data_IF_011354326147
#
_entry.id   IF_011354326147
#
_cell.length_a   1.000
_cell.length_b   1.000
_cell.length_c   1.000
_cell.angle_alpha   90.00
_cell.angle_beta   90.00
_cell.angle_gamma   90.00
#
_symmetry.space_group_name_H-M   'P 1'
#
loop_
_entity.id
_entity.type
_entity.pdbx_description
1 polymer ?
#
# COMPACT_ATOMS: atom_id res chain seq x y z
N UNK A 1 2.68 -22.85 -4.73
CA UNK A 1 0.77 -22.63 -4.51
C UNK A 1 0.71 -21.65 -2.62
N UNK A 2 -0.18 -21.13 -3.57
CA UNK A 2 -0.47 -20.19 -2.82
C UNK A 2 -1.14 -20.83 -1.53
N UNK A 3 -0.74 -20.69 -0.25
CA UNK A 3 -1.15 -20.85 1.17
C UNK A 3 -0.33 -20.46 1.97
N UNK A 4 -1.56 -19.40 2.83
CA UNK A 4 -0.18 -18.64 3.38
C UNK A 4 -0.79 -18.74 5.03
N UNK A 5 0.56 -18.30 5.58
CA UNK A 5 0.03 -18.97 7.29
C UNK A 5 -0.45 -17.96 8.25
N UNK A 6 -1.29 -17.84 8.96
CA UNK A 6 -2.44 -17.00 9.35
C UNK A 6 -1.13 -17.11 11.41
N UNK A 7 -1.33 -15.48 11.06
CA UNK A 7 -0.96 -14.93 12.54
C UNK A 7 -1.22 -13.91 12.92
N UNK A 8 -1.04 -13.62 14.61
CA UNK A 8 -1.66 -12.12 15.13
C UNK A 8 -0.82 -11.43 15.50
N UNK A 9 -0.85 -10.01 15.84
CA UNK A 9 0.18 -9.26 16.47
C UNK A 9 -1.00 -8.17 17.06
N UNK A 10 -0.70 -8.32 18.52
CA UNK A 10 -1.08 -7.68 20.14
C UNK A 10 -0.74 -6.06 19.50
N UNK A 11 -1.70 -5.34 19.40
CA UNK A 11 -1.36 -4.11 18.91
C UNK A 11 -2.56 -2.61 19.84
N UNK A 12 -2.43 -1.99 20.63
CA UNK A 12 -3.21 -1.12 21.32
C UNK A 12 -4.54 -1.80 22.07
N UNK A 13 -4.56 -2.89 21.94
CA UNK A 13 -5.64 -3.61 22.66
C UNK A 13 -6.55 -4.35 21.80
N UNK A 14 -6.07 -4.14 20.48
CA UNK A 14 -6.67 -5.37 19.97
C UNK A 14 -5.85 -6.31 18.84
N UNK A 15 -6.53 -7.63 18.42
CA UNK A 15 -5.11 -8.36 17.69
C UNK A 15 -5.53 -8.44 16.19
N UNK A 16 -4.63 -7.65 15.73
CA UNK A 16 -4.33 -7.30 14.05
C UNK A 16 -3.90 -9.18 13.48
N UNK A 17 -5.49 -9.15 12.76
CA UNK A 17 -5.06 -10.42 11.95
C UNK A 17 -4.14 -10.18 10.96
N UNK A 18 -3.42 -11.46 10.82
CA UNK A 18 -2.05 -11.08 9.89
C UNK A 18 -2.32 -12.31 8.73
N UNK A 19 -1.43 -12.55 8.00
CA UNK A 19 -0.98 -14.30 7.33
C UNK A 19 0.64 -14.03 6.53
N UNK A 20 0.85 -14.76 6.32
CA UNK A 20 2.29 -14.19 5.62
C UNK A 20 2.63 -16.13 4.51
N UNK A 21 2.48 -15.67 3.50
CA UNK A 21 3.23 -16.86 2.36
C UNK A 21 4.69 -16.74 2.17
N UNK A 22 5.39 -18.06 2.54
CA UNK A 22 7.00 -17.66 1.74
C UNK A 22 7.03 -17.59 0.72
N UNK A 23 8.50 -17.09 0.29
CA UNK A 23 8.89 -16.90 -0.92
C UNK A 23 10.42 -17.00 -1.12
N UNK A 24 11.27 -17.73 -2.18
CA UNK A 24 12.39 -17.90 -1.93
C UNK A 24 13.44 -16.71 -2.20
N UNK A 25 13.05 -15.54 -3.26
CA UNK A 25 13.28 -14.64 -4.19
C UNK A 25 12.64 -13.50 -3.36
N UNK A 26 12.46 -13.43 -2.15
CA UNK A 26 12.24 -12.09 -1.41
C UNK A 26 10.51 -11.58 -1.13
N UNK A 27 10.34 -10.82 -0.79
CA UNK A 27 8.81 -10.36 0.12
C UNK A 27 8.43 -9.12 0.03
N UNK A 28 7.32 -9.29 -0.16
CA UNK A 28 5.91 -7.93 -0.19
C UNK A 28 5.88 -7.76 1.25
N UNK A 29 5.93 -6.69 1.76
CA UNK A 29 4.58 -6.15 2.93
C UNK A 29 3.64 -5.26 2.06
N UNK A 30 2.06 -6.50 2.40
CA UNK A 30 0.80 -5.47 1.87
C UNK A 30 0.24 -4.73 2.65
N UNK A 31 -0.28 -3.27 2.66
CA UNK A 31 -1.30 -2.54 3.32
C UNK A 31 -2.63 -2.06 2.14
N UNK A 32 -3.56 -2.69 3.39
CA UNK A 32 -5.03 -2.13 2.16
C UNK A 32 -5.15 -0.71 2.10
N UNK A 33 -6.43 -0.67 1.41
CA UNK A 33 -6.78 0.76 1.53
C UNK A 33 -8.16 0.82 2.61
N UNK A 34 -8.87 2.07 2.10
CA UNK A 34 -9.68 2.00 3.21
C UNK A 34 -11.21 1.58 2.66
N UNK A 35 -12.11 2.07 3.33
CA UNK A 35 -13.88 1.67 3.17
C UNK A 35 -13.72 0.18 3.41
N UNK A 36 -14.94 -0.66 2.50
CA UNK A 36 -14.57 -2.26 2.85
C UNK A 36 -13.52 -3.28 2.72
N UNK A 37 -12.43 -2.13 2.60
CA UNK A 37 -10.74 -2.78 2.24
C UNK A 37 -10.39 -3.80 2.99
N UNK A 38 -9.53 -4.81 2.64
CA UNK A 38 -9.22 -6.14 3.54
C UNK A 38 -7.75 -6.47 3.01
N UNK A 39 -7.00 -7.43 3.61
CA UNK A 39 -5.66 -8.09 3.27
C UNK A 39 -6.20 -8.87 2.34
N UNK A 40 -7.42 -9.07 2.12
CA UNK A 40 -8.09 -10.14 0.58
C UNK A 40 -8.72 -9.77 -0.36
N UNK A 41 -7.75 -8.19 -0.38
CA UNK A 41 -7.94 -7.47 -1.81
C UNK A 41 -6.83 -7.88 -2.44
N UNK A 42 -5.50 -7.70 -1.94
CA UNK A 42 -4.26 -8.51 -2.65
C UNK A 42 -4.93 -10.37 -3.06
N UNK A 43 -5.43 -10.91 -2.65
CA UNK A 43 -5.31 -12.06 -3.10
C UNK A 43 -4.56 -12.85 -4.25
N UNK A 44 -5.42 -12.09 -5.71
CA UNK A 44 -4.74 -11.92 -6.48
C UNK A 44 -3.33 -11.90 -7.34
N UNK A 45 -2.67 -10.34 -6.72
CA UNK A 45 -1.86 -10.10 -7.01
C UNK A 45 -0.78 -11.10 -6.10
N UNK A 46 -0.53 -11.50 -4.67
CA UNK A 46 -0.38 -12.26 -4.37
C UNK A 46 -0.66 -13.89 -4.92
N UNK A 47 -1.36 -14.51 -5.10
CA UNK A 47 -1.35 -15.83 -5.76
C UNK A 47 -0.33 -15.65 -6.56
N UNK A 48 -0.32 -14.74 -7.64
CA UNK A 48 0.32 -14.30 -9.02
C UNK A 48 2.24 -14.47 -8.17
N UNK A 49 2.27 -13.49 -7.30
CA UNK A 49 3.26 -13.61 -6.82
C UNK A 49 4.06 -14.57 -6.31
N UNK A 50 3.31 -15.60 -5.66
CA UNK A 50 3.53 -16.82 -5.06
C UNK A 50 4.31 -17.67 -6.11
N UNK A 51 3.41 -18.17 -7.47
CA UNK A 51 3.44 -18.76 -8.41
C UNK A 51 5.11 -18.27 -9.03
N UNK A 52 6.13 -17.06 -8.56
CA UNK A 52 6.78 -16.96 -9.13
C UNK A 52 8.22 -16.66 -8.21
N UNK A 53 7.39 -17.35 -6.97
CA UNK A 53 8.71 -17.24 -6.14
C UNK A 53 8.73 -16.56 -5.11
N UNK A 54 7.96 -15.11 -4.81
CA UNK A 54 7.71 -14.32 -4.25
C UNK A 54 6.96 -14.21 -3.00
N UNK A 55 7.09 -14.17 -1.86
CA UNK A 55 6.33 -13.76 -0.78
C UNK A 55 5.75 -12.90 -0.34
N UNK A 56 4.77 -13.20 0.29
CA UNK A 56 3.65 -11.25 0.73
C UNK A 56 2.81 -12.01 2.14
N UNK A 57 3.21 -10.64 2.49
CA UNK A 57 2.90 -10.74 4.32
C UNK A 57 1.56 -9.66 4.23
N UNK A 58 0.59 -10.07 4.56
CA UNK A 58 -0.68 -8.86 4.87
C UNK A 58 -1.58 -8.60 5.92
N UNK A 59 -2.15 -7.93 6.41
CA UNK A 59 -2.59 -7.77 7.24
C UNK A 59 -4.37 -6.76 7.50
N UNK A 60 -5.41 -7.11 8.43
CA UNK A 60 -6.00 -6.22 8.25
C UNK A 60 -5.73 -4.84 9.71
N UNK A 61 -6.10 -4.04 9.10
CA UNK A 61 -6.18 -3.01 10.35
C UNK A 61 -7.27 -2.59 11.08
N UNK A 62 -7.19 -2.40 12.00
CA UNK A 62 -8.26 -2.23 13.11
C UNK A 62 -9.75 -1.53 12.86
N UNK A 63 -10.65 -1.94 12.93
CA UNK A 63 -12.25 -1.46 12.02
C UNK A 63 -11.91 -2.67 10.64
N UNK A 64 -11.17 -3.40 9.99
CA UNK A 64 -11.20 -3.86 8.61
C UNK A 64 -11.47 -5.54 8.80
N UNK A 65 -11.61 -6.22 7.91
CA UNK A 65 -11.66 -7.50 7.58
C UNK A 65 -11.71 -8.25 8.68
N UNK A 66 -10.72 -9.10 9.39
CA UNK A 66 -10.61 -10.49 10.81
C UNK A 66 -10.32 -9.63 11.82
N UNK A 67 -9.54 -8.66 11.89
CA UNK A 67 -9.31 -7.96 12.62
C UNK A 67 -10.58 -7.01 13.70
N UNK A 68 -11.34 -6.68 12.92
CA UNK A 68 -12.98 -5.98 13.35
C UNK A 68 -12.27 -4.78 14.35
N UNK A 69 -13.44 -4.48 15.23
CA UNK A 69 -13.45 -3.28 15.90
C UNK A 69 -14.25 -2.32 15.67
N UNK A 70 -14.11 -1.05 15.87
CA UNK A 70 -14.43 -0.10 14.73
C UNK A 70 -13.57 0.98 14.30
N UNK A 71 -13.67 1.06 12.84
CA UNK A 71 -12.78 2.27 12.32
C UNK A 71 -12.91 3.87 12.98
N UNK A 72 -13.54 4.17 13.70
CA UNK A 72 -13.08 5.40 14.39
C UNK A 72 -11.98 5.41 15.85
N UNK A 73 -11.54 3.80 16.44
CA UNK A 73 -10.38 3.70 17.02
C UNK A 73 -9.24 3.54 16.11
N UNK A 74 -9.04 4.15 14.69
CA UNK A 74 -7.55 4.33 14.43
C UNK A 74 -7.87 6.00 13.37
N UNK A 75 -6.73 6.18 13.06
CA UNK A 75 -6.21 7.02 12.05
C UNK A 75 -5.72 6.99 11.33
N UNK A 76 -4.86 7.43 10.53
CA UNK A 76 -3.63 7.73 9.58
C UNK A 76 -2.16 6.78 10.16
N UNK A 77 -2.37 8.17 11.16
CA UNK A 77 -1.13 7.51 12.07
C UNK A 77 -1.02 6.44 13.08
N UNK A 78 -2.23 6.00 13.20
CA UNK A 78 -2.52 4.58 14.17
C UNK A 78 -2.70 3.60 13.31
N UNK A 79 -2.41 4.09 11.78
CA UNK A 79 -2.49 2.71 11.05
C UNK A 79 -1.11 2.61 10.10
N UNK A 80 -0.29 3.62 10.42
CA UNK A 80 1.15 3.42 10.35
C UNK A 80 1.95 2.51 11.64
N UNK A 81 1.60 3.12 12.91
CA UNK A 81 1.57 1.55 13.95
C UNK A 81 1.63 0.31 13.93
N UNK A 82 0.37 0.46 13.28
CA UNK A 82 -0.29 -0.92 12.90
C UNK A 82 0.61 -1.29 11.72
N UNK A 83 0.55 -0.79 11.30
CA UNK A 83 1.68 -1.38 10.03
C UNK A 83 2.98 -1.72 10.38
N UNK A 84 3.83 -1.08 10.90
CA UNK A 84 5.28 -1.24 11.79
C UNK A 84 5.13 -2.25 12.46
N UNK A 85 4.35 -2.40 13.70
CA UNK A 85 3.78 -3.70 14.42
C UNK A 85 3.98 -5.14 13.60
N UNK A 86 2.77 -4.81 12.45
CA UNK A 86 3.25 -6.06 11.81
C UNK A 86 4.32 -6.51 10.50
N UNK A 87 4.99 -5.36 10.40
CA UNK A 87 6.08 -5.68 9.74
C UNK A 87 7.09 -5.57 10.39
N UNK A 88 7.26 -5.54 11.50
CA UNK A 88 8.38 -6.03 12.56
C UNK A 88 8.12 -7.77 12.77
N UNK A 89 6.95 -7.95 12.93
CA UNK A 89 6.54 -9.29 13.48
C UNK A 89 6.70 -10.62 12.16
N UNK A 90 6.43 -10.01 11.23
CA UNK A 90 6.41 -10.95 9.94
C UNK A 90 8.34 -10.80 8.91
N UNK A 91 9.20 -10.17 10.25
CA UNK A 91 10.32 -10.22 9.72
C UNK A 91 10.95 -9.33 8.70
N UNK A 92 10.43 -8.02 9.01
CA UNK A 92 10.89 -7.23 8.38
C UNK A 92 11.36 -7.08 6.63
N UNK A 93 9.83 -7.28 5.79
CA UNK A 93 10.43 -7.32 4.15
C UNK A 93 11.00 -6.51 3.67
N UNK A 94 11.99 -6.48 2.52
CA UNK A 94 12.42 -5.17 2.22
C UNK A 94 11.49 -4.57 1.01
N UNK A 95 10.56 -5.03 0.32
CA UNK A 95 9.73 -4.32 0.07
C UNK A 95 8.14 -3.90 0.65
N UNK A 96 7.15 -2.88 0.22
CA UNK A 96 6.03 -2.79 0.16
C UNK A 96 5.16 -2.13 -0.78
N UNK A 97 4.38 -3.10 -0.45
CA UNK A 97 2.91 -3.29 -1.83
C UNK A 97 1.67 -2.81 -1.36
N UNK A 98 1.64 -1.42 -1.58
CA UNK A 98 0.11 -0.72 -0.68
C UNK A 98 -0.85 -0.06 -1.48
N UNK A 99 -2.27 -0.26 -1.11
CA UNK A 99 -3.44 0.03 -2.03
C UNK A 99 -4.01 1.64 -1.20
N UNK A 100 -4.58 2.18 -2.19
CA UNK A 100 -4.93 3.58 -2.07
C UNK A 100 -4.66 4.68 -0.57
N UNK A 101 -5.78 4.73 0.43
CA UNK A 101 -5.43 4.91 1.37
C UNK A 101 -3.44 4.19 1.95
N UNK A 102 -3.89 3.07 2.05
CA UNK A 102 -2.44 1.75 2.29
C UNK A 102 -1.06 2.96 2.13
N UNK A 103 -0.81 3.52 0.72
CA UNK A 103 0.07 3.51 0.30
C UNK A 103 0.79 4.87 1.09
N UNK A 104 -0.25 6.01 1.70
CA UNK A 104 0.52 6.63 2.11
C UNK A 104 0.97 6.36 3.51
N UNK A 105 0.43 5.20 4.22
CA UNK A 105 1.01 4.45 5.19
C UNK A 105 2.63 4.43 5.16
N UNK A 106 2.10 2.76 4.25
CA UNK A 106 3.88 3.00 3.42
C UNK A 106 4.64 3.84 3.26
N UNK A 107 4.35 5.10 2.86
CA UNK A 107 5.15 5.99 2.34
C UNK A 107 5.65 6.30 3.92
N UNK A 108 5.14 6.68 4.86
CA UNK A 108 5.21 6.96 6.42
C UNK A 108 5.64 6.35 7.43
N UNK A 109 5.63 4.95 6.65
CA UNK A 109 6.76 4.04 7.39
C UNK A 109 8.15 3.63 7.13
N UNK A 110 7.96 4.26 5.94
CA UNK A 110 9.44 4.98 5.33
C UNK A 110 10.66 5.46 6.61
N UNK A 111 9.66 6.04 7.16
CA UNK A 111 10.17 7.06 8.06
C UNK A 111 10.46 6.16 9.76
N UNK A 112 9.89 5.20 9.85
CA UNK A 112 10.37 4.12 10.95
C UNK A 112 10.76 2.90 10.37
N UNK A 113 10.72 2.33 9.45
CA UNK A 113 11.89 1.25 9.24
C UNK A 113 12.39 1.66 7.64
N UNK A 114 13.22 0.45 7.65
CA UNK A 114 14.02 0.72 6.40
C UNK A 114 13.01 -0.04 5.29
N UNK A 115 12.82 0.24 3.83
CA UNK A 115 12.38 -0.16 2.89
C UNK A 115 13.05 -0.11 1.84
N UNK A 116 13.32 -0.67 1.00
CA UNK A 116 14.45 -0.94 -0.12
C UNK A 116 13.44 -0.62 -1.60
N UNK A 117 11.82 -1.00 -1.39
CA UNK A 117 10.99 -0.69 -2.39
C UNK A 117 9.99 -0.78 -1.79
N UNK A 118 8.98 0.53 -2.92
CA UNK A 118 7.24 0.66 -2.98
C UNK A 118 7.14 0.41 -3.99
N UNK A 119 5.88 -0.24 -4.01
CA UNK A 119 4.92 -0.61 -4.62
C UNK A 119 3.63 0.35 -4.57
N UNK A 120 3.27 0.78 -4.87
CA UNK A 120 2.16 1.96 -4.88
C UNK A 120 0.67 2.05 -5.52
N UNK A 121 -0.13 1.41 -5.51
CA UNK A 121 -1.10 0.73 -6.49
C UNK A 121 -2.34 1.71 -6.10
N UNK A 122 -2.74 2.76 -6.83
CA UNK A 122 -3.77 3.69 -6.94
C UNK A 122 -3.48 4.58 -5.58
N UNK A 123 -2.41 5.03 -5.92
CA UNK A 123 -2.15 5.81 -4.28
C UNK A 123 -2.64 7.45 -3.67
N UNK A 124 -3.51 6.97 -2.77
CA UNK A 124 -4.10 8.38 -1.99
C UNK A 124 -2.65 8.78 -1.14
N UNK A 125 -2.27 9.94 -1.03
CA UNK A 125 -1.81 11.04 0.16
C UNK A 125 -3.02 11.90 0.79
N UNK A 126 -2.49 12.62 1.65
CA UNK A 126 -3.39 13.07 3.15
C UNK A 126 -2.45 14.45 3.18
N UNK A 127 -3.04 15.64 3.50
CA UNK A 127 -2.96 16.87 4.47
C UNK A 127 -1.99 16.03 5.99
N UNK A 128 -0.78 16.52 6.20
CA UNK A 128 -0.73 16.04 7.89
C UNK A 128 -1.72 16.68 8.82
N UNK A 129 -2.51 17.34 8.50
CA UNK A 129 -3.81 18.11 9.58
C UNK A 129 -4.89 16.82 9.61
N UNK A 130 -4.55 15.69 9.08
CA UNK A 130 -5.36 14.64 9.02
C UNK A 130 -4.81 13.30 9.63
N UNK A 131 -3.36 13.40 9.78
CA UNK A 131 -2.71 12.33 10.19
C UNK A 131 -3.55 11.82 11.85
N UNK A 132 -3.48 12.78 12.39
CA UNK A 132 -3.74 12.63 13.89
C UNK A 132 -5.30 12.20 13.94
N UNK A 133 -6.01 12.51 13.05
CA UNK A 133 -7.57 12.79 13.31
C UNK A 133 -8.28 11.34 12.85
N UNK A 134 -9.24 10.79 14.49
CA UNK A 134 -9.56 9.40 14.36
C UNK A 134 -10.73 8.91 12.72
N UNK A 135 -10.70 8.13 12.21
CA UNK A 135 -11.58 8.10 11.26
C UNK A 135 -13.29 8.25 11.41
N UNK A 136 -13.34 9.46 10.56
CA UNK A 136 -14.99 9.61 10.71
C UNK A 136 -15.52 10.99 10.02
N UNK A 137 -16.59 11.71 10.60
CA UNK A 137 -17.00 13.02 9.94
C UNK A 137 -15.80 13.82 10.21
N UNK A 138 -15.05 14.18 10.84
CA UNK A 138 -14.13 15.13 11.20
C UNK A 138 -13.14 14.68 10.37
N UNK A 139 -12.04 13.89 10.19
CA UNK A 139 -11.50 13.40 9.03
C UNK A 139 -11.82 13.57 8.02
N UNK A 140 -13.35 13.34 7.83
CA UNK A 140 -13.91 13.29 6.11
C UNK A 140 -13.96 14.86 5.57
N UNK A 141 -13.97 15.52 6.51
CA UNK A 141 -14.11 17.04 6.46
C UNK A 141 -13.28 17.44 5.95
N UNK A 142 -12.06 16.85 6.82
CA UNK A 142 -10.63 17.42 6.21
C UNK A 142 -10.62 16.94 4.95
N UNK A 143 -10.33 15.74 5.22
CA UNK A 143 -9.28 15.12 3.43
C UNK A 143 -10.61 15.35 2.10
N UNK A 144 -11.76 16.00 2.06
CA UNK A 144 -12.54 16.33 1.22
C UNK A 144 -12.62 17.73 1.08
N UNK A 145 -12.03 19.00 1.87
CA UNK A 145 -11.62 20.37 0.82
C UNK A 145 -10.79 20.29 -0.28
N UNK A 146 -11.14 21.14 -1.26
CA UNK A 146 -10.54 20.93 -2.55
C UNK A 146 -8.89 21.05 -2.56
N UNK A 147 -8.80 20.07 -3.15
CA UNK A 147 -6.87 20.37 -3.34
C UNK A 147 -6.63 19.97 -1.80
N UNK A 148 -6.95 19.06 -0.73
CA UNK A 148 -6.46 18.72 0.50
C UNK A 148 -5.42 18.20 0.62
N UNK A 149 -5.01 17.56 -0.20
CA UNK A 149 -3.75 16.33 -0.55
C UNK A 149 -2.14 17.54 -0.96
N UNK A 150 -2.43 18.32 -1.42
CA UNK A 150 -1.84 19.55 -1.98
C UNK A 150 -0.32 19.95 -1.36
N UNK A 151 -0.28 20.00 0.28
CA UNK A 151 0.61 19.87 1.36
C UNK A 151 0.87 18.70 2.33
N UNK A 152 0.55 17.68 1.37
CA UNK A 152 1.17 16.22 2.01
C UNK A 152 2.44 16.14 2.20
N UNK A 153 2.72 15.62 3.19
CA UNK A 153 4.32 15.47 3.56
C UNK A 153 4.94 13.95 2.88
N UNK A 154 4.41 13.60 2.11
CA UNK A 154 4.86 12.63 1.67
C UNK A 154 5.45 12.76 0.17
N UNK A 155 5.26 13.81 -0.56
CA UNK A 155 6.55 15.07 -1.19
C UNK A 155 7.74 14.84 -0.38
N UNK A 156 7.89 14.95 0.62
CA UNK A 156 9.31 15.89 1.24
C UNK A 156 9.72 14.10 1.88
N UNK A 157 8.70 12.89 2.61
CA UNK A 157 9.39 12.01 2.27
C UNK A 157 9.80 11.21 1.24
N UNK A 158 9.10 11.13 -0.02
CA UNK A 158 9.75 10.64 -1.30
C UNK A 158 10.92 10.97 -1.73
N UNK A 159 10.71 12.34 -1.32
CA UNK A 159 12.43 13.14 -1.70
C UNK A 159 13.64 12.61 -0.96
N UNK A 160 13.46 12.36 -0.15
CA UNK A 160 14.82 11.51 0.77
C UNK A 160 14.95 9.99 0.27
N UNK A 161 13.49 9.25 -0.04
CA UNK A 161 13.73 8.12 -0.41
C UNK A 161 14.73 7.16 -1.37
N UNK A 162 15.53 6.29 -1.15
CA UNK A 162 16.91 5.81 -1.89
C UNK A 162 16.20 4.36 -2.39
N UNK A 163 15.22 3.80 -2.46
CA UNK A 163 14.77 2.11 -2.68
C UNK A 163 14.50 2.38 -4.40
N UNK A 164 13.46 1.71 -4.57
CA UNK A 164 12.85 1.65 -5.64
C UNK A 164 11.43 1.38 -5.71
N UNK A 165 10.39 2.61 -6.69
CA UNK A 165 9.22 3.27 -6.36
C UNK A 165 8.97 2.87 -7.76
N UNK A 166 7.75 2.00 -7.36
CA UNK A 166 6.68 1.89 -8.76
C UNK A 166 5.24 2.20 -8.25
N UNK A 167 4.88 3.09 -9.46
CA UNK A 167 3.58 3.56 -8.98
C UNK A 167 2.52 3.37 -9.95
N UNK A 168 1.40 3.18 -9.58
CA UNK A 168 0.32 2.04 -10.68
C UNK A 168 -0.91 3.08 -10.57
N UNK A 169 -1.12 3.89 -11.79
CA UNK A 169 -2.56 4.49 -11.76
C UNK A 169 -3.55 3.36 -12.45
N UNK A 170 -4.67 4.06 -11.97
CA UNK A 170 -6.08 3.90 -12.79
C UNK A 170 -6.01 5.31 -13.82
N UNK A 171 -6.20 4.69 -15.48
CA UNK A 171 -6.82 5.50 -16.05
C UNK A 171 -7.82 6.12 -16.15
N UNK A 172 -9.01 5.34 -15.54
CA UNK A 172 -10.59 5.97 -14.92
C UNK A 172 -10.60 6.23 -13.41
N UNK A 173 -9.35 6.59 -12.38
CA UNK A 173 -9.35 6.61 -11.17
C UNK A 173 -10.58 7.79 -11.21
N UNK A 174 -11.60 7.85 -10.96
CA UNK A 174 -12.50 8.84 -9.67
C UNK A 174 -12.06 9.45 -8.52
N UNK A 175 -11.31 8.65 -7.96
CA UNK A 175 -11.06 9.06 -6.67
C UNK A 175 -9.60 9.54 -6.60
N UNK A 176 -8.63 8.81 -6.68
CA UNK A 176 -7.39 9.90 -7.02
C UNK A 176 -6.97 10.67 -8.14
N UNK A 177 -6.96 11.95 -8.28
CA UNK A 177 -6.70 12.91 -8.88
C UNK A 177 -5.23 12.73 -9.89
N UNK A 178 -5.24 12.60 -10.93
CA UNK A 178 -4.07 12.30 -11.48
C UNK A 178 -2.72 12.77 -11.67
N UNK A 179 -2.77 13.95 -10.96
CA UNK A 179 -1.75 14.72 -10.20
C UNK A 179 -0.84 14.00 -8.96
N UNK A 180 -1.42 13.26 -8.09
CA UNK A 180 -0.90 12.62 -7.35
C UNK A 180 -0.11 11.66 -7.73
N UNK A 181 -0.23 10.86 -8.77
CA UNK A 181 0.76 9.86 -8.84
C UNK A 181 1.78 10.25 -9.94
N UNK A 182 1.67 11.33 -10.46
CA UNK A 182 2.72 11.36 -11.35
C UNK A 182 3.63 12.73 -10.73
N UNK A 183 3.33 13.20 -9.26
CA UNK A 183 3.84 14.30 -8.20
C UNK A 183 4.95 13.46 -7.04
N UNK A 184 3.96 12.20 -7.22
CA UNK A 184 4.58 11.01 -5.94
C UNK A 184 6.25 10.60 -7.18
N UNK A 185 6.13 10.49 -7.85
CA UNK A 185 7.47 9.82 -8.94
C UNK A 185 8.02 11.31 -9.04
N UNK A 186 7.58 12.15 -9.27
CA UNK A 186 8.54 13.68 -9.51
C UNK A 186 9.33 13.86 -8.33
N UNK A 187 8.63 13.41 -7.51
CA UNK A 187 8.92 13.79 -5.74
C UNK A 187 10.41 13.09 -5.06
N UNK A 188 10.30 11.39 -5.69
CA UNK A 188 10.97 10.43 -5.60
C UNK A 188 12.41 10.47 -6.38
N UNK A 189 13.00 11.87 -6.31
CA UNK A 189 14.45 12.09 -6.91
C UNK A 189 15.55 11.67 -6.61
N UNK A 190 15.79 11.00 -5.65
CA UNK A 190 16.60 10.27 -5.19
C UNK A 190 16.58 9.20 -4.90
N UNK A 191 15.25 8.29 -5.43
CA UNK A 191 15.35 6.94 -6.10
C UNK A 191 16.25 6.03 -6.96
N UNK A 192 16.60 4.82 -6.61
CA UNK A 192 17.71 4.26 -7.44
C UNK A 192 16.54 3.99 -9.17
N UNK A 193 15.72 3.62 -8.65
CA UNK A 193 14.66 3.52 -10.21
C UNK A 193 13.22 4.11 -9.51
N UNK A 194 12.20 4.93 -10.43
CA UNK A 194 11.38 5.27 -10.48
C UNK A 194 10.30 5.45 -11.25
N UNK A 195 9.21 4.76 -11.10
CA UNK A 195 8.42 4.60 -12.41
C UNK A 195 6.77 5.05 -12.18
N UNK A 196 6.17 5.33 -13.03
CA UNK A 196 4.54 5.55 -13.40
C UNK A 196 4.11 4.82 -14.34
N UNK A 197 3.15 3.43 -14.16
CA UNK A 197 2.66 2.61 -14.58
C UNK A 197 1.24 3.19 -14.64
N UNK A 198 0.59 3.31 -16.17
CA UNK A 198 -0.64 3.58 -16.04
C UNK A 198 -1.90 2.72 -16.64
N UNK A 199 -2.72 2.11 -16.26
CA UNK A 199 -3.75 0.86 -16.55
C UNK A 199 -4.84 1.65 -17.23
N UNK A 200 -4.60 1.16 -18.11
CA UNK A 200 -5.19 1.12 -19.71
C UNK A 200 -7.02 0.98 -19.20
N UNK A 201 -7.78 1.22 -19.65
CA UNK A 201 -9.23 1.12 -18.61
C UNK A 201 -9.33 0.51 -17.16
N UNK A 202 -8.51 1.04 -16.72
CA UNK A 202 -8.49 0.82 -15.24
C UNK A 202 -9.25 2.02 -14.45
N UNK A 203 -9.84 1.47 -13.56
CA UNK A 203 -10.93 2.38 -12.26
C UNK A 203 -9.95 2.34 -11.02
N UNK A 204 -10.18 2.67 -9.86
CA UNK A 204 -9.75 3.03 -8.40
C UNK A 204 -9.78 1.48 -8.09
N UNK A 205 -10.68 0.67 -7.31
CA UNK A 205 -11.21 -0.27 -7.16
C UNK A 205 -10.73 -1.52 -7.78
N UNK A 206 -10.62 -1.65 -9.59
CA UNK A 206 -10.46 -2.78 -10.26
C UNK A 206 -9.32 -2.78 -10.96
N UNK A 207 -8.20 -1.82 -10.76
CA UNK A 207 -6.83 -1.48 -11.42
C UNK A 207 -6.62 -3.24 -11.12
N UNK A 208 -5.76 -4.20 -11.02
CA UNK A 208 -5.80 -5.34 -11.02
C UNK A 208 -6.17 -6.10 -11.65
N UNK A 209 -7.77 -6.50 -10.84
CA UNK A 209 -8.56 -7.11 -11.81
C UNK A 209 -8.72 -7.03 -13.48
N UNK A 210 -9.20 -5.58 -13.36
CA UNK A 210 -8.48 -4.76 -15.05
C UNK A 210 -7.34 -5.95 -15.72
N UNK A 211 -6.11 -5.55 -15.03
CA UNK A 211 -5.33 -6.71 -15.99
C UNK A 211 -5.31 -8.30 -15.80
N UNK A 212 -6.33 -9.08 -14.73
CA UNK A 212 -6.68 -10.10 -14.69
C UNK A 212 -7.28 -10.32 -16.14
N UNK A 213 -7.93 -9.23 -16.64
CA UNK A 213 -8.83 -10.17 -17.67
C UNK A 213 -8.24 -10.07 -19.48
N UNK A 214 -6.30 -9.37 -19.36
CA UNK A 214 -5.22 -9.13 -19.99
C UNK A 214 -4.30 -9.98 -19.72
N UNK A 215 -4.25 -10.98 -19.43
CA UNK A 215 -2.77 -11.88 -19.07
C UNK A 215 -1.40 -11.62 -19.61
N UNK A 216 -1.25 -10.86 -20.96
CA UNK A 216 0.14 -10.48 -20.89
C UNK A 216 0.39 -8.94 -19.91
N UNK A 217 -0.78 -8.02 -20.21
CA UNK A 217 -0.63 -6.98 -19.07
C UNK A 217 -0.80 -7.12 -17.77
N UNK A 218 -1.06 -8.44 -17.32
CA UNK A 218 -0.71 -8.64 -16.03
C UNK A 218 0.69 -9.09 -15.81
N UNK A 219 0.83 -10.32 -16.51
CA UNK A 219 2.54 -10.97 -16.40
C UNK A 219 3.71 -9.29 -16.37
N UNK A 220 3.22 -8.53 -17.33
CA UNK A 220 3.93 -7.45 -17.41
C UNK A 220 4.03 -6.71 -16.49
N UNK A 221 2.83 -6.61 -15.98
CA UNK A 221 2.76 -5.14 -14.46
C UNK A 221 3.54 -6.45 -13.38
N UNK A 222 3.47 -7.91 -13.22
CA UNK A 222 3.77 -8.52 -12.10
C UNK A 222 5.84 -8.61 -12.42
N UNK A 223 5.81 -9.00 -13.80
CA UNK A 223 7.70 -8.26 -14.19
C UNK A 223 8.08 -7.05 -13.36
N UNK A 224 7.45 -6.15 -13.35
CA UNK A 224 7.38 -4.64 -13.32
C UNK A 224 7.63 -4.40 -11.63
N UNK A 225 6.60 -5.43 -10.89
CA UNK A 225 6.72 -5.39 -9.88
C UNK A 225 7.69 -6.54 -8.62
N UNK A 226 7.79 -7.18 -9.38
CA UNK A 226 9.08 -8.22 -9.69
C UNK A 226 10.58 -7.59 -9.63
N UNK A 227 10.30 -6.95 -10.74
CA UNK A 227 11.75 -6.06 -10.09
C UNK A 227 12.34 -4.78 -9.35
N UNK A 228 10.94 -4.41 -8.54
CA UNK A 228 11.20 -3.33 -7.47
C UNK A 228 12.04 -4.24 -6.38
N UNK A 229 12.34 -5.49 -6.46
CA UNK A 229 13.11 -6.76 -5.21
C UNK A 229 14.43 -6.39 -6.03
N UNK A 230 14.63 -6.16 -6.81
CA UNK A 230 16.49 -5.69 -7.65
C UNK A 230 16.75 -7.47 -8.35
N UNK A 231 15.28 -8.16 -8.50
CA UNK A 231 15.49 -9.34 -9.37
C UNK A 231 15.77 -9.43 -10.62
#
# INVERSE_FOLDING_TARGET
MFNPIPFEVAHAGHRLRADSQAGDKGRFFMIHGAGTASREGFLLPRTVLAERGIGSSAFDCIGHGATGGSIADSSLHSRTLQAAAVFDACGAPPAAFAASMGAYNAIRLTQLRQIDALVLCVPGVFTPEAYDVPFGPDFSTVIRRERSWVDTDAWDILAGFTGHLLVIAAEHDAVIPREIPERLVAAAGRAKSRRLEVVQGGAHRHVISRLAEEPPRLKAMMDLIEACLGL
#
